data_IF_080178287803
#
_entry.id   IF_080178287803
#
_cell.length_a   1.000
_cell.length_b   1.000
_cell.length_c   1.000
_cell.angle_alpha   90.00
_cell.angle_beta   90.00
_cell.angle_gamma   90.00
#
_symmetry.space_group_name_H-M   'P 1'
#
loop_
_entity.id
_entity.type
_entity.pdbx_description
1 polymer ?
#
# COMPACT_ATOMS: atom_id res chain seq x y z
N UNK A 1 -3.66 -18.72 7.20
CA UNK A 1 -3.31 -19.33 5.87
C UNK A 1 -4.72 -20.33 5.91
N UNK A 2 -5.70 -20.11 4.77
CA UNK A 2 -7.36 -20.81 5.04
C UNK A 2 -7.62 -21.69 4.19
N UNK A 3 -7.02 -22.07 3.57
CA UNK A 3 -6.92 -23.12 2.06
C UNK A 3 -5.88 -24.42 2.69
N UNK A 4 -4.83 -24.05 3.48
CA UNK A 4 -3.51 -25.03 4.19
C UNK A 4 -2.64 -25.84 3.42
N UNK A 5 -2.70 -25.16 2.01
CA UNK A 5 -1.84 -25.65 0.96
C UNK A 5 -2.31 -26.38 -0.02
N UNK A 6 -3.83 -27.07 0.09
CA UNK A 6 -4.44 -28.20 -0.96
C UNK A 6 -5.43 -26.99 -1.78
N UNK A 7 -5.69 -27.48 -3.26
CA UNK A 7 -6.10 -26.61 -3.92
C UNK A 7 -7.56 -27.58 -4.03
N UNK A 8 -7.75 -28.70 -3.68
CA UNK A 8 -9.00 -29.75 -3.53
C UNK A 8 -9.02 -30.28 -2.49
N UNK A 9 -10.09 -31.02 -2.49
CA UNK A 9 -11.65 -30.14 -3.25
C UNK A 9 -12.27 -28.68 -2.81
N UNK A 10 -11.67 -28.22 -2.04
CA UNK A 10 -12.37 -27.19 -1.58
C UNK A 10 -11.96 -25.55 -1.59
N UNK A 11 -10.54 -26.03 -1.40
CA UNK A 11 -9.44 -24.58 -1.53
C UNK A 11 -9.43 -23.89 -2.65
N UNK A 12 -10.26 -24.22 -3.84
CA UNK A 12 -10.09 -23.25 -4.81
C UNK A 12 -11.17 -22.61 -4.23
N UNK A 13 -12.20 -22.55 -3.36
CA UNK A 13 -13.34 -21.48 -3.26
C UNK A 13 -12.45 -20.72 -2.53
N UNK A 14 -11.82 -20.88 -1.53
CA UNK A 14 -10.97 -19.62 -0.36
C UNK A 14 -9.94 -18.92 -1.78
N UNK A 15 -9.42 -18.71 -3.02
CA UNK A 15 -8.72 -18.69 -4.05
C UNK A 15 -9.18 -17.83 -4.72
N UNK A 16 -10.78 -18.21 -5.06
CA UNK A 16 -11.59 -17.83 -5.66
C UNK A 16 -12.37 -16.34 -5.24
N UNK A 17 -12.59 -16.65 -3.71
CA UNK A 17 -13.02 -15.87 -2.77
C UNK A 17 -12.08 -14.74 -2.55
N UNK A 18 -10.66 -14.80 -3.13
CA UNK A 18 -10.07 -13.58 -2.10
C UNK A 18 -9.57 -12.97 -3.57
N UNK A 19 -9.78 -13.57 -4.77
CA UNK A 19 -9.63 -12.93 -6.09
C UNK A 19 -11.01 -12.27 -6.53
N UNK A 20 -11.99 -12.13 -6.12
CA UNK A 20 -13.21 -11.39 -6.87
C UNK A 20 -13.99 -10.78 -5.71
N UNK A 21 -13.30 -11.11 -4.33
CA UNK A 21 -13.89 -9.93 -3.10
C UNK A 21 -12.90 -9.12 -3.30
N UNK A 22 -13.93 -7.15 -3.29
CA UNK A 22 -12.91 -6.42 -3.04
C UNK A 22 -13.17 -6.23 -1.87
N UNK A 23 -11.50 -5.64 -1.57
CA UNK A 23 -11.03 -5.63 -0.23
C UNK A 23 -11.39 -3.88 -0.11
N UNK A 24 -11.61 -3.59 0.87
CA UNK A 24 -12.09 -2.43 0.95
C UNK A 24 -10.26 -1.88 1.72
N UNK A 25 -9.17 -2.39 1.90
CA UNK A 25 -7.74 -1.60 1.76
C UNK A 25 -7.51 -2.29 0.62
N UNK A 26 -6.08 -1.05 0.16
CA UNK A 26 -5.51 -1.49 -1.24
C UNK A 26 -4.18 -1.03 -0.25
N UNK A 27 -3.15 -2.17 -0.94
CA UNK A 27 -1.68 -2.05 0.02
C UNK A 27 -0.79 -1.19 -0.95
N UNK A 28 0.00 0.21 -0.87
CA UNK A 28 1.08 0.79 -1.57
C UNK A 28 2.55 0.24 -1.22
N UNK A 29 3.25 -0.52 -2.28
CA UNK A 29 4.37 -1.01 -2.29
C UNK A 29 5.50 0.21 -2.10
N UNK A 30 5.58 0.62 -3.47
CA UNK A 30 6.46 1.57 -4.23
C UNK A 30 6.13 2.23 -5.09
N UNK A 31 6.97 3.81 -5.10
CA UNK A 31 6.73 4.11 -6.17
C UNK A 31 8.12 4.72 -6.33
N UNK A 32 8.59 5.13 -7.55
CA UNK A 32 9.63 5.30 -8.22
C UNK A 32 10.05 6.45 -9.12
N UNK A 33 10.35 7.41 -8.66
CA UNK A 33 10.01 8.59 -9.92
C UNK A 33 11.57 9.29 -10.46
N UNK A 34 12.09 9.12 -11.32
CA UNK A 34 13.23 9.51 -11.81
C UNK A 34 13.76 11.00 -11.30
N UNK A 35 14.95 11.08 -11.19
CA UNK A 35 15.35 12.10 -10.89
C UNK A 35 14.89 13.54 -11.64
N UNK A 36 14.54 13.68 -12.34
CA UNK A 36 14.09 14.86 -13.22
C UNK A 36 12.62 14.99 -13.38
N UNK A 37 12.32 13.96 -12.18
CA UNK A 37 10.43 14.61 -12.22
C UNK A 37 10.07 14.45 -10.80
N UNK A 38 11.53 14.09 -9.99
CA UNK A 38 11.40 14.80 -8.95
C UNK A 38 10.87 16.06 -8.29
N UNK A 39 9.91 16.66 -7.56
CA UNK A 39 9.44 17.67 -6.49
C UNK A 39 8.33 18.28 -7.88
N UNK A 40 8.17 17.76 -8.70
CA UNK A 40 7.38 18.58 -10.42
C UNK A 40 5.82 17.86 -9.96
N UNK A 41 5.74 17.77 -8.56
CA UNK A 41 3.86 17.12 -8.43
C UNK A 41 3.93 15.58 -8.84
N UNK A 42 4.62 14.68 -9.41
CA UNK A 42 4.07 14.03 -10.27
C UNK A 42 3.28 13.20 -9.28
N UNK A 43 3.83 12.46 -7.75
CA UNK A 43 2.96 12.03 -6.87
C UNK A 43 1.48 11.87 -7.05
N UNK A 44 1.53 13.94 -6.94
CA UNK A 44 -0.22 13.97 -6.85
C UNK A 44 -0.86 13.60 -7.95
N UNK A 45 -0.16 13.74 -9.56
CA UNK A 45 -1.20 13.66 -10.45
C UNK A 45 -1.52 11.99 -10.32
N UNK A 46 -0.33 10.99 -10.09
CA UNK A 46 -0.09 9.81 -9.68
C UNK A 46 -1.90 9.49 -9.17
N UNK A 47 -2.05 10.19 -7.84
CA UNK A 47 -3.00 10.01 -6.73
C UNK A 47 -4.44 10.59 -7.11
N UNK A 48 -4.17 11.69 -8.29
CA UNK A 48 -5.41 12.16 -8.73
C UNK A 48 -6.38 11.29 -9.75
N UNK A 49 -5.16 10.60 -10.44
CA UNK A 49 -5.96 9.03 -11.25
C UNK A 49 -6.24 7.66 -10.85
N UNK A 50 -5.56 7.98 -9.42
CA UNK A 50 -5.95 6.38 -9.05
C UNK A 50 -6.69 6.49 -8.22
N UNK A 51 -7.08 7.49 -6.96
CA UNK A 51 -8.16 7.57 -6.16
C UNK A 51 -9.40 7.42 -6.64
N UNK A 52 -10.02 8.03 -7.71
CA UNK A 52 -11.67 7.60 -8.43
C UNK A 52 -11.22 5.83 -8.59
N UNK A 53 -10.14 5.24 -9.52
CA UNK A 53 -10.43 4.27 -9.70
C UNK A 53 -10.93 3.33 -8.26
N UNK A 54 -10.27 3.58 -6.94
CA UNK A 54 -10.08 3.54 -5.74
C UNK A 54 -11.50 3.24 -5.14
N UNK A 55 -12.03 4.23 -5.43
CA UNK A 55 -13.22 4.59 -4.65
C UNK A 55 -14.45 3.81 -5.61
N UNK A 56 -13.93 3.55 -7.05
CA UNK A 56 -14.79 2.61 -7.95
C UNK A 56 -15.19 1.11 -7.45
N UNK A 57 -13.85 0.81 -6.99
CA UNK A 57 -13.29 -0.61 -6.85
C UNK A 57 -14.15 -0.83 -5.34
N UNK A 58 -14.39 0.05 -4.57
CA UNK A 58 -14.86 0.08 -3.30
C UNK A 58 -13.84 0.23 -1.95
N UNK A 59 -12.70 0.32 -2.44
CA UNK A 59 -11.60 0.52 -1.92
C UNK A 59 -12.14 2.43 -0.57
N UNK A 60 -11.83 1.86 0.66
CA UNK A 60 -12.02 2.83 1.47
C UNK A 60 -10.83 3.08 2.54
N UNK A 61 -9.72 2.57 2.68
CA UNK A 61 -8.58 2.68 3.56
C UNK A 61 -7.28 2.53 2.26
N UNK A 62 -5.95 2.73 2.28
CA UNK A 62 -4.83 2.83 2.08
C UNK A 62 -3.94 2.55 3.19
N UNK A 63 -3.25 1.42 3.09
CA UNK A 63 -2.01 1.13 3.96
C UNK A 63 -1.08 1.01 2.95
N UNK A 64 0.13 1.79 3.11
CA UNK A 64 1.56 2.13 2.89
C UNK A 64 2.63 1.55 3.69
N UNK A 65 3.48 0.83 2.64
CA UNK A 65 4.38 0.01 3.37
C UNK A 65 5.52 0.37 3.99
N UNK A 66 6.35 -0.17 4.94
CA UNK A 66 7.17 0.65 6.08
C UNK A 66 8.06 1.99 5.04
N UNK A 67 7.79 2.88 5.53
CA UNK A 67 8.83 3.94 4.85
C UNK A 67 9.88 4.55 5.93
N UNK A 68 10.72 4.78 5.66
CA UNK A 68 11.92 5.00 6.23
C UNK A 68 11.21 6.25 6.78
N UNK A 69 11.32 6.90 8.74
CA UNK A 69 11.27 7.65 9.53
C UNK A 69 11.95 9.22 8.71
N UNK A 70 13.21 8.98 8.32
CA UNK A 70 13.56 10.17 8.04
C UNK A 70 13.44 10.69 6.26
N UNK A 71 12.87 9.74 5.53
CA UNK A 71 12.12 9.84 4.42
C UNK A 71 11.35 11.70 4.22
N UNK A 72 11.16 12.64 4.84
CA UNK A 72 10.59 13.61 4.65
C UNK A 72 9.46 14.31 3.71
N UNK A 73 10.36 13.52 2.08
CA UNK A 73 9.33 13.76 0.84
C UNK A 73 8.01 13.01 0.93
N UNK A 74 8.67 11.24 1.36
CA UNK A 74 7.25 10.43 1.33
C UNK A 74 6.66 10.90 3.02
N UNK A 75 6.69 11.00 3.73
CA UNK A 75 5.64 11.92 4.77
C UNK A 75 5.18 12.72 4.90
N UNK A 76 5.79 13.47 3.96
CA UNK A 76 5.15 15.33 3.08
C UNK A 76 3.27 14.78 2.70
N UNK A 77 3.80 13.60 1.95
CA UNK A 77 3.30 12.84 0.61
C UNK A 77 1.42 12.52 1.30
N UNK A 78 1.58 12.21 2.91
CA UNK A 78 0.42 11.87 2.95
C UNK A 78 -0.24 13.29 3.68
N UNK A 79 0.39 13.93 4.24
CA UNK A 79 -0.17 15.36 5.18
C UNK A 79 -1.58 15.40 4.75
N UNK A 80 -2.24 15.22 3.10
CA UNK A 80 -3.15 15.53 2.12
C UNK A 80 -4.60 15.11 2.63
N UNK A 81 -4.22 13.46 3.34
CA UNK A 81 -5.10 12.37 3.95
C UNK A 81 -5.17 12.55 5.09
N UNK A 82 -5.96 11.82 5.51
CA UNK A 82 -6.31 11.69 7.67
C UNK A 82 -5.42 9.91 7.44
N UNK A 83 -4.23 10.55 8.30
CA UNK A 83 -3.28 9.34 8.50
C UNK A 83 -3.04 9.42 9.73
N UNK A 84 -3.15 7.74 10.15
CA UNK A 84 -3.00 7.57 11.47
C UNK A 84 -1.60 6.39 11.47
N UNK A 85 -0.58 6.54 11.93
CA UNK A 85 0.28 6.03 12.26
C UNK A 85 0.09 4.56 13.53
N UNK A 86 -0.25 2.86 12.63
CA UNK A 86 -0.31 1.80 12.81
C UNK A 86 0.55 1.10 13.45
N UNK A 87 1.95 1.36 12.95
CA UNK A 87 2.91 0.25 12.80
C UNK A 87 4.10 0.95 13.04
N UNK A 88 4.58 0.61 13.65
CA UNK A 88 6.52 0.72 13.54
C UNK A 88 7.38 -0.35 13.35
N UNK A 89 8.36 -0.39 12.17
CA UNK A 89 9.36 -1.66 12.35
C UNK A 89 11.06 -0.30 12.62
N UNK A 90 11.92 -1.28 13.19
CA UNK A 90 12.87 -0.92 13.64
C UNK A 90 14.17 -1.97 13.43
N UNK A 91 15.41 -1.69 13.20
CA UNK A 91 16.19 -2.54 12.80
C UNK A 91 17.70 -1.76 13.46
N UNK A 92 17.99 -2.63 13.98
CA UNK A 92 19.19 -2.48 15.12
C UNK A 92 20.40 -2.81 14.37
N UNK A 93 21.66 -1.73 14.61
CA UNK A 93 22.83 -2.97 14.56
C UNK A 93 23.77 -3.10 15.51
N UNK A 94 23.86 -4.10 16.16
CA UNK A 94 25.12 -4.31 17.35
C UNK A 94 26.50 -4.60 16.66
N UNK A 95 27.15 -2.97 17.39
CA UNK A 95 28.44 -3.03 17.14
C UNK A 95 29.28 -4.66 17.54
N UNK A 96 29.86 -4.96 17.48
CA UNK A 96 30.64 -6.36 17.75
C UNK A 96 32.12 -5.96 18.78
#
# INVERSE_FOLDING_TARGET
QKAKGSLFPFGWMHLLRALKMKNPIVDLYLIGVIPEYQNKGVNALLFDDLIPIFHKNGVKYAESNPELETNAAVQMQWNYFERKHHKTRRAWIKEL
#
